data_IF_101300292301
#
_entry.id   IF_101300292301
#
_cell.length_a   1.000
_cell.length_b   1.000
_cell.length_c   1.000
_cell.angle_alpha   90.00
_cell.angle_beta   90.00
_cell.angle_gamma   90.00
#
_symmetry.space_group_name_H-M   'P 1'
#
loop_
_entity.id
_entity.type
_entity.pdbx_description
1 polymer ?
#
# COMPACT_ATOMS: atom_id res chain seq x y z
N UNK A 1 30.27 17.83 -21.11
CA UNK A 1 28.93 19.14 -21.89
C UNK A 1 27.96 18.57 -21.02
N UNK A 2 28.09 19.00 -20.23
CA UNK A 2 26.83 18.91 -19.21
C UNK A 2 25.79 19.25 -19.45
N UNK A 3 24.59 18.51 -19.99
CA UNK A 3 23.14 18.69 -20.18
C UNK A 3 22.33 19.39 -18.95
N UNK A 4 21.92 20.17 -18.60
CA UNK A 4 21.11 20.62 -17.54
C UNK A 4 19.71 20.01 -17.86
N UNK A 5 19.39 18.61 -17.17
CA UNK A 5 17.92 18.74 -16.99
C UNK A 5 17.41 19.97 -16.60
N UNK A 6 16.35 20.86 -16.97
CA UNK A 6 15.81 21.46 -17.27
C UNK A 6 14.68 20.86 -16.15
N UNK A 7 14.23 20.86 -14.88
CA UNK A 7 12.97 20.61 -15.17
C UNK A 7 12.35 21.63 -15.49
N UNK A 8 11.00 20.83 -16.66
CA UNK A 8 9.91 21.55 -17.17
C UNK A 8 8.74 20.93 -17.12
N UNK A 9 8.62 20.59 -15.97
CA UNK A 9 7.38 19.45 -15.26
C UNK A 9 6.11 20.27 -16.00
N UNK A 10 5.28 20.52 -16.90
CA UNK A 10 4.19 21.55 -16.80
C UNK A 10 3.33 21.47 -15.76
N UNK A 11 2.95 22.87 -15.66
CA UNK A 11 2.26 23.13 -14.10
C UNK A 11 1.44 21.89 -14.15
N UNK A 12 0.63 21.14 -13.13
CA UNK A 12 -0.35 20.15 -12.71
C UNK A 12 -1.39 21.38 -12.56
N UNK A 13 -2.93 21.53 -13.19
CA UNK A 13 -3.91 21.78 -12.13
C UNK A 13 -4.41 21.30 -10.84
N UNK A 14 -4.40 22.27 -10.36
CA UNK A 14 -4.74 22.78 -9.25
C UNK A 14 -5.87 21.22 -8.72
N UNK A 15 -5.55 20.47 -7.41
CA UNK A 15 -6.25 18.96 -6.76
C UNK A 15 -7.58 19.43 -6.70
N UNK A 16 -8.79 18.91 -7.34
CA UNK A 16 -10.11 18.78 -7.48
C UNK A 16 -10.67 18.19 -6.13
N UNK A 17 -9.96 17.47 -5.63
CA UNK A 17 -10.06 16.78 -4.05
C UNK A 17 -10.23 17.82 -2.73
N UNK A 18 -11.67 18.42 -2.82
CA UNK A 18 -12.28 19.13 -1.77
C UNK A 18 -13.01 18.50 -1.01
N UNK A 19 -13.60 19.26 0.32
CA UNK A 19 -14.40 18.53 1.07
C UNK A 19 -15.49 19.62 0.24
N UNK A 20 -17.02 18.87 0.80
CA UNK A 20 -18.34 19.02 0.15
C UNK A 20 -17.88 18.44 -1.69
N UNK A 21 -17.01 18.68 -2.86
CA UNK A 21 -16.84 18.05 -3.68
C UNK A 21 -17.78 16.75 -3.66
N UNK A 22 -18.91 16.85 -5.01
CA UNK A 22 -19.78 15.59 -5.03
C UNK A 22 -19.28 14.88 -6.18
N UNK A 23 -19.23 13.90 -6.38
CA UNK A 23 -19.15 13.08 -7.68
C UNK A 23 -19.52 11.57 -8.00
N UNK A 24 -19.57 11.43 -8.59
CA UNK A 24 -20.67 9.98 -8.99
C UNK A 24 -19.49 8.96 -9.57
N UNK A 25 -19.54 7.48 -8.81
CA UNK A 25 -18.51 7.01 -9.18
C UNK A 25 -19.52 5.61 -9.75
N UNK A 26 -18.68 4.36 -10.90
CA UNK A 26 -19.38 3.50 -11.25
C UNK A 26 -18.69 2.13 -10.46
N UNK A 27 -19.34 1.33 -10.21
CA UNK A 27 -18.41 -0.26 -9.79
C UNK A 27 -17.47 -0.73 -11.15
N UNK A 28 -16.28 -1.28 -10.56
CA UNK A 28 -15.50 -1.65 -11.60
C UNK A 28 -14.78 -3.10 -11.10
N UNK A 29 -14.44 -4.20 -11.48
CA UNK A 29 -13.98 -5.05 -11.13
C UNK A 29 -12.76 -5.01 -11.77
N UNK A 30 -11.20 -4.71 -11.10
CA UNK A 30 -10.42 -4.75 -11.46
C UNK A 30 -10.00 -5.52 -12.20
N UNK A 31 -8.79 -5.73 -13.53
CA UNK A 31 -8.23 -6.37 -13.96
C UNK A 31 -7.02 -7.40 -13.22
N UNK A 32 -6.78 -8.67 -13.41
CA UNK A 32 -5.43 -9.61 -12.65
C UNK A 32 -4.29 -8.50 -12.49
N UNK A 33 -3.95 -8.89 -11.25
CA UNK A 33 -2.62 -7.81 -11.10
C UNK A 33 -1.38 -7.93 -12.31
N UNK A 34 -0.78 -7.00 -11.79
CA UNK A 34 0.49 -6.76 -13.18
C UNK A 34 1.56 -8.06 -13.02
N UNK A 35 1.80 -8.71 -14.29
CA UNK A 35 2.64 -9.64 -14.47
C UNK A 35 3.99 -9.18 -14.23
N UNK A 36 5.44 -10.09 -13.33
CA UNK A 36 6.30 -9.91 -13.16
C UNK A 36 6.98 -8.95 -15.34
N UNK A 37 6.50 -9.38 -16.23
CA UNK A 37 7.64 -8.51 -17.48
C UNK A 37 6.98 -7.46 -17.49
N UNK A 38 5.10 -7.19 -17.48
CA UNK A 38 4.64 -6.40 -17.66
C UNK A 38 4.56 -5.19 -16.01
N UNK A 39 5.34 -5.40 -15.00
CA UNK A 39 5.67 -4.54 -14.36
C UNK A 39 7.08 -4.14 -15.00
N UNK A 40 7.93 -4.53 -15.68
CA UNK A 40 9.25 -3.75 -15.84
C UNK A 40 9.66 -3.29 -16.97
N UNK A 41 8.55 -3.24 -17.64
CA UNK A 41 8.41 -2.23 -19.15
C UNK A 41 8.24 -0.47 -18.80
N UNK A 42 9.05 0.20 -19.05
CA UNK A 42 9.18 1.78 -19.28
C UNK A 42 8.13 2.08 -19.74
N UNK A 43 8.48 3.21 -20.67
CA UNK A 43 7.55 4.31 -21.22
C UNK A 43 8.62 3.48 -23.16
N UNK A 44 7.47 3.62 -23.93
CA UNK A 44 7.22 3.25 -24.85
C UNK A 44 7.89 4.60 -25.87
N UNK A 45 8.21 4.45 -27.23
CA UNK A 45 9.25 5.22 -27.35
C UNK A 45 7.90 6.71 -27.72
N UNK A 46 6.17 6.14 -28.41
CA UNK A 46 5.30 6.56 -28.43
C UNK A 46 4.83 7.49 -27.34
N UNK A 47 4.84 6.63 -26.25
CA UNK A 47 4.49 7.40 -24.48
C UNK A 47 5.53 8.46 -24.37
N UNK A 48 6.72 8.25 -24.67
CA UNK A 48 7.76 9.67 -24.20
C UNK A 48 7.49 10.54 -25.53
N UNK A 49 7.47 10.49 -26.87
CA UNK A 49 7.04 11.81 -27.93
C UNK A 49 5.28 12.15 -27.14
N UNK A 50 4.59 11.80 -26.89
CA UNK A 50 3.29 12.26 -25.98
C UNK A 50 3.58 12.78 -24.71
N UNK A 51 4.64 12.61 -24.09
CA UNK A 51 4.90 13.26 -22.71
C UNK A 51 5.21 14.35 -23.34
N UNK A 52 5.97 14.72 -24.01
CA UNK A 52 6.76 15.70 -24.47
C UNK A 52 5.69 16.84 -25.04
N UNK A 53 4.72 16.33 -25.74
CA UNK A 53 3.54 16.87 -26.48
C UNK A 53 2.29 17.34 -26.01
N UNK A 54 2.23 16.27 -24.93
CA UNK A 54 0.60 16.66 -24.26
C UNK A 54 0.99 17.50 -22.77
N UNK A 55 -0.13 18.01 -22.39
CA UNK A 55 -0.05 18.39 -21.12
C UNK A 55 -0.44 17.05 -20.09
N UNK A 56 -0.01 17.54 -18.87
CA UNK A 56 0.19 15.76 -17.69
C UNK A 56 -1.50 15.28 -17.78
N UNK A 57 -2.42 16.29 -18.20
CA UNK A 57 -3.90 16.22 -18.19
C UNK A 57 -4.40 15.05 -19.22
N UNK A 58 -3.96 15.75 -20.29
CA UNK A 58 -4.20 15.04 -21.92
C UNK A 58 -3.43 13.48 -22.00
N UNK A 59 -2.03 13.47 -21.45
CA UNK A 59 -1.20 12.53 -21.14
C UNK A 59 -2.30 11.43 -20.68
N UNK A 60 -2.90 11.95 -19.50
CA UNK A 60 -3.65 10.88 -18.56
C UNK A 60 -4.98 10.47 -19.36
N UNK A 61 -5.21 11.29 -20.31
CA UNK A 61 -6.80 10.97 -21.02
C UNK A 61 -6.48 10.21 -21.99
N UNK A 62 -4.69 10.10 -22.71
CA UNK A 62 -4.88 9.89 -23.51
C UNK A 62 -4.35 7.77 -23.42
N UNK A 63 -3.98 7.84 -22.24
CA UNK A 63 -3.56 6.76 -21.52
C UNK A 63 -4.22 6.29 -20.46
N UNK A 64 -5.72 5.64 -20.73
CA UNK A 64 -6.29 5.71 -19.77
C UNK A 64 -6.22 4.06 -18.72
N UNK A 65 -6.52 4.07 -17.15
CA UNK A 65 -6.48 2.72 -16.86
C UNK A 65 -6.67 1.67 -17.63
N UNK A 66 -6.08 0.39 -17.45
CA UNK A 66 -6.58 -1.33 -17.75
C UNK A 66 -7.93 -0.86 -17.76
N UNK A 67 -8.92 -1.56 -18.84
CA UNK A 67 -10.14 -1.04 -18.91
C UNK A 67 -11.32 -2.15 -17.83
N UNK A 68 -10.50 -3.09 -17.19
CA UNK A 68 -11.17 -4.25 -16.26
C UNK A 68 -12.48 -4.52 -16.74
N UNK A 69 -13.69 -4.87 -15.90
CA UNK A 69 -14.90 -4.65 -16.50
C UNK A 69 -15.76 -3.81 -15.49
N UNK A 70 -16.33 -3.27 -16.19
CA UNK A 70 -17.86 -1.76 -15.45
C UNK A 70 -18.82 -2.39 -15.27
N UNK A 71 -19.13 -2.46 -14.05
CA UNK A 71 -20.03 -2.73 -13.21
C UNK A 71 -21.36 -1.99 -13.77
N UNK A 72 -22.61 -2.14 -13.28
CA UNK A 72 -23.54 -1.38 -13.68
C UNK A 72 -24.04 -0.45 -12.24
N UNK A 73 -23.35 -0.66 -11.17
CA UNK A 73 -24.02 0.02 -9.77
C UNK A 73 -23.31 1.21 -9.93
N UNK A 74 -23.63 2.47 -9.41
CA UNK A 74 -23.49 4.20 -9.46
C UNK A 74 -23.57 4.39 -7.94
N UNK A 75 -22.59 5.09 -7.01
CA UNK A 75 -22.89 5.47 -6.23
C UNK A 75 -22.42 7.15 -5.81
N UNK A 76 -22.97 7.76 -5.39
CA UNK A 76 -22.99 9.12 -5.53
C UNK A 76 -22.24 9.67 -3.80
N UNK A 77 -21.05 10.03 -3.91
CA UNK A 77 -20.36 10.39 -3.04
C UNK A 77 -19.94 11.90 -2.66
N UNK A 78 -19.70 12.24 -1.87
CA UNK A 78 -19.29 13.70 -0.92
C UNK A 78 -17.97 13.60 -0.02
N UNK A 79 -17.42 14.85 -0.35
CA UNK A 79 -15.89 14.43 0.54
C UNK A 79 -16.22 15.00 1.63
N UNK A 80 -16.11 14.94 2.96
CA UNK A 80 -15.76 15.19 4.43
C UNK A 80 -14.89 15.84 4.61
N UNK A 81 -13.67 14.78 5.09
CA UNK A 81 -12.06 15.07 5.52
C UNK A 81 -11.47 14.61 4.61
N UNK A 82 -10.15 15.13 4.25
CA UNK A 82 -9.42 15.01 3.49
C UNK A 82 -8.15 14.41 4.92
N UNK A 83 -7.85 12.91 4.24
CA UNK A 83 -6.47 11.97 5.06
C UNK A 83 -5.10 12.42 4.65
N UNK A 84 -4.91 12.14 3.24
CA UNK A 84 -3.97 12.45 2.64
C UNK A 84 -4.55 12.73 0.89
N UNK A 85 -4.11 14.07 0.86
CA UNK A 85 -4.48 14.84 -0.11
C UNK A 85 -3.23 15.85 -0.42
N UNK A 86 -2.22 15.35 -1.33
CA UNK A 86 -1.14 16.64 -1.73
C UNK A 86 -1.19 16.05 -3.35
N UNK A 87 0.49 17.50 -3.33
CA UNK A 87 0.77 17.33 -4.64
C UNK A 87 2.60 17.49 -4.61
N UNK A 88 3.16 16.68 -4.86
CA UNK A 88 2.98 15.04 -5.34
C UNK A 88 2.76 13.89 -4.40
N UNK A 89 1.16 12.99 -4.51
CA UNK A 89 1.43 11.78 -3.72
C UNK A 89 1.44 10.90 -4.43
N UNK A 90 1.25 9.78 -4.07
CA UNK A 90 1.49 8.09 -4.14
C UNK A 90 -0.27 7.80 -4.50
N UNK A 91 -0.97 8.53 -3.86
CA UNK A 91 -2.66 8.36 -4.17
C UNK A 91 -3.80 9.43 -3.01
N UNK A 92 -4.46 9.64 -3.69
CA UNK A 92 -4.90 10.40 -2.65
C UNK A 92 -6.14 10.08 -2.28
N UNK A 93 -6.18 10.30 -0.75
CA UNK A 93 -7.00 9.52 0.51
C UNK A 93 -7.82 10.74 1.01
N UNK A 94 -8.93 10.39 0.98
CA UNK A 94 -10.23 11.20 1.83
C UNK A 94 -11.10 10.40 2.32
N UNK A 95 -12.00 10.83 3.36
CA UNK A 95 -13.07 10.33 3.38
C UNK A 95 -14.38 10.88 2.98
N UNK A 96 -15.59 9.95 2.54
CA UNK A 96 -16.81 10.34 2.36
C UNK A 96 -17.79 10.07 2.79
N UNK A 97 -19.01 10.69 2.61
CA UNK A 97 -20.00 9.63 2.91
C UNK A 97 -20.81 9.41 1.69
N UNK A 98 -21.77 8.34 1.48
CA UNK A 98 -22.00 7.55 0.76
C UNK A 98 -24.03 8.50 0.38
N UNK A 99 -23.91 9.12 -0.42
CA UNK A 99 -25.38 10.10 -0.49
C UNK A 99 -26.76 9.33 -1.00
N UNK A 100 -25.63 8.20 -2.26
CA UNK A 100 -26.97 7.41 -2.95
C UNK A 100 -25.95 6.39 -2.92
N UNK A 101 -27.03 5.01 -2.72
CA UNK A 101 -26.25 3.90 -2.95
C UNK A 101 -26.85 2.59 -2.55
N UNK A 102 -26.62 1.29 -2.56
CA UNK A 102 -27.13 0.26 -2.28
C UNK A 102 -25.37 0.30 -0.73
N UNK A 103 -25.07 0.33 0.00
CA UNK A 103 -24.04 1.01 0.51
C UNK A 103 -24.50 0.58 2.22
N UNK A 104 -23.58 -0.63 3.13
CA UNK A 104 -23.54 -0.88 4.31
C UNK A 104 -24.00 -0.26 5.14
N UNK A 105 -24.92 -0.28 5.99
CA UNK A 105 -25.77 0.96 6.58
C UNK A 105 -25.58 1.67 8.16
N UNK A 106 -24.30 1.46 8.75
CA UNK A 106 -23.56 1.44 9.45
C UNK A 106 -21.86 2.45 9.10
N UNK A 107 -21.39 2.95 7.90
CA UNK A 107 -20.62 3.21 8.07
C UNK A 107 -20.56 4.83 6.83
N UNK A 108 -21.53 5.71 8.41
CA UNK A 108 -21.64 6.57 7.68
C UNK A 108 -20.31 7.80 7.30
N UNK A 109 -19.28 7.30 7.46
CA UNK A 109 -18.11 7.40 7.08
C UNK A 109 -17.22 6.45 6.09
N UNK A 110 -17.00 6.60 5.16
CA UNK A 110 -16.13 5.41 4.30
C UNK A 110 -14.73 6.29 3.77
N UNK A 111 -13.71 5.35 3.73
CA UNK A 111 -12.01 5.69 3.43
C UNK A 111 -12.53 5.86 1.60
N UNK A 112 -12.60 6.89 0.63
CA UNK A 112 -11.79 6.68 -0.90
C UNK A 112 -10.40 6.84 -0.94
N UNK A 113 -9.75 6.06 -1.67
CA UNK A 113 -8.28 6.29 -2.06
C UNK A 113 -8.39 6.09 -3.16
N UNK A 114 -7.80 7.28 -4.10
CA UNK A 114 -8.05 7.23 -5.63
C UNK A 114 -6.49 7.04 -6.15
N UNK A 115 -6.14 6.39 -7.17
CA UNK A 115 -5.31 6.24 -8.07
C UNK A 115 -4.97 7.51 -9.39
N UNK A 116 -5.16 8.64 -9.39
CA UNK A 116 -4.89 9.36 -10.05
C UNK A 116 -3.49 9.51 -10.37
N UNK A 117 -3.07 9.41 -12.06
CA UNK A 117 -1.53 9.53 -12.60
C UNK A 117 -1.36 10.68 -12.89
N UNK A 118 -2.23 11.73 -12.60
CA UNK A 118 -1.80 13.42 -12.96
C UNK A 118 -0.89 13.72 -11.56
N UNK A 119 -1.59 13.39 -10.11
CA UNK A 119 -0.72 13.80 -9.55
C UNK A 119 0.37 12.82 -8.53
N UNK A 120 0.37 11.91 -9.11
CA UNK A 120 1.26 10.89 -9.39
C UNK A 120 2.67 11.33 -8.82
N UNK A 121 3.37 11.03 -7.81
CA UNK A 121 5.33 11.41 -7.51
C UNK A 121 6.24 10.50 -8.33
N UNK A 122 6.21 11.52 -9.71
CA UNK A 122 7.11 10.71 -10.95
C UNK A 122 8.73 10.87 -10.78
N UNK A 123 9.29 11.54 -9.59
CA UNK A 123 10.76 12.02 -9.56
C UNK A 123 11.37 10.78 -10.30
N UNK A 124 11.39 9.48 -10.12
CA UNK A 124 12.28 8.36 -10.70
C UNK A 124 12.11 8.52 -12.37
N UNK A 125 11.08 8.70 -12.76
CA UNK A 125 10.79 9.05 -14.26
C UNK A 125 10.57 7.86 -15.57
N UNK A 126 10.87 7.22 -15.16
CA UNK A 126 11.28 6.05 -15.48
C UNK A 126 10.11 5.21 -15.85
N UNK A 127 9.02 5.04 -15.04
CA UNK A 127 7.57 4.71 -15.47
C UNK A 127 6.78 5.46 -16.09
N UNK A 128 5.94 5.33 -16.35
CA UNK A 128 4.33 6.23 -16.69
C UNK A 128 3.65 6.06 -15.91
N UNK A 129 3.38 7.42 -15.15
CA UNK A 129 2.39 7.56 -14.08
C UNK A 129 1.40 6.97 -14.01
N UNK A 130 0.48 6.38 -14.98
CA UNK A 130 -0.75 5.81 -15.52
C UNK A 130 -0.62 4.54 -14.95
N UNK A 131 0.37 3.94 -15.90
CA UNK A 131 0.86 2.26 -15.07
C UNK A 131 0.91 2.16 -14.05
N UNK A 132 2.04 3.19 -13.02
CA UNK A 132 1.95 2.36 -11.94
C UNK A 132 0.61 2.66 -11.05
N UNK A 133 0.28 3.69 -11.29
CA UNK A 133 -1.11 3.60 -10.43
C UNK A 133 -2.22 2.53 -10.99
N UNK A 134 -2.29 2.12 -11.99
CA UNK A 134 -3.17 1.34 -12.67
C UNK A 134 -2.59 -0.07 -11.96
N UNK A 135 -1.56 -0.22 -12.02
CA UNK A 135 -0.52 -1.08 -11.03
C UNK A 135 -0.70 -1.51 -9.62
N UNK A 136 -0.37 -0.10 -8.52
CA UNK A 136 -1.00 0.05 -7.64
C UNK A 136 -2.61 -0.48 -7.23
N UNK A 137 -3.47 0.09 -8.02
CA UNK A 137 -4.72 -0.51 -8.01
C UNK A 137 -4.79 -1.70 -8.01
N UNK A 138 -4.67 -2.21 -9.21
CA UNK A 138 -4.91 -3.69 -9.39
C UNK A 138 -4.55 -4.08 -8.19
N UNK A 139 -2.88 -4.21 -7.40
CA UNK A 139 -2.52 -5.02 -6.51
C UNK A 139 -3.43 -5.11 -4.98
N UNK A 140 -3.51 -3.65 -4.94
CA UNK A 140 -4.60 -3.47 -3.10
C UNK A 140 -5.20 -4.36 -3.24
N UNK A 141 -6.35 -4.20 -4.96
CA UNK A 141 -8.17 -4.87 -4.99
C UNK A 141 -7.62 -5.79 -5.03
N UNK A 142 -6.29 -6.31 -4.89
CA UNK A 142 -6.22 -8.02 -5.01
C UNK A 142 -6.12 -8.30 -3.57
N UNK A 143 -4.78 -7.62 -3.11
CA UNK A 143 -4.54 -7.99 -1.63
C UNK A 143 -5.81 -8.42 -0.66
N UNK A 144 -6.88 -7.13 -0.99
CA UNK A 144 -8.13 -7.34 0.03
C UNK A 144 -8.81 -8.72 -0.56
N UNK A 145 -8.69 -9.05 -1.67
CA UNK A 145 -9.61 -10.10 -2.08
C UNK A 145 -8.73 -11.75 -1.98
N UNK A 146 -7.57 -11.39 -1.26
CA UNK A 146 -6.43 -12.97 -1.06
C UNK A 146 -6.33 -12.43 0.93
N UNK A 147 -6.38 -11.48 0.84
CA UNK A 147 -6.57 -11.51 3.17
C UNK A 147 -8.03 -11.23 3.36
N UNK A 148 -9.28 -11.41 2.02
CA UNK A 148 -10.37 -11.34 3.15
C UNK A 148 -10.64 -11.40 4.72
N UNK A 149 -10.04 -12.98 4.29
CA UNK A 149 -10.37 -13.46 5.94
C UNK A 149 -9.93 -12.70 7.13
N UNK A 150 -9.45 -11.46 6.87
CA UNK A 150 -8.94 -10.53 8.08
C UNK A 150 -9.71 -9.49 7.88
N UNK A 151 -10.34 -9.29 7.47
CA UNK A 151 -11.00 -7.99 6.86
C UNK A 151 -12.25 -7.35 8.34
N UNK A 152 -12.03 -6.60 8.36
CA UNK A 152 -13.03 -5.90 9.53
C UNK A 152 -12.21 -6.24 10.88
N UNK A 153 -11.19 -6.90 11.12
CA UNK A 153 -9.95 -7.10 12.32
C UNK A 153 -8.50 -6.66 12.05
N UNK A 154 -7.72 -7.08 11.07
CA UNK A 154 -6.55 -7.29 11.29
C UNK A 154 -6.31 -6.50 9.73
N UNK A 155 -6.90 -6.03 9.37
CA UNK A 155 -7.37 -5.00 8.01
C UNK A 155 -8.83 -4.45 7.98
N UNK A 156 -9.09 -3.58 7.37
CA UNK A 156 -10.38 -2.49 6.76
C UNK A 156 -11.21 -3.58 5.92
N UNK A 157 -12.33 -3.18 6.17
CA UNK A 157 -13.44 -3.91 4.68
C UNK A 157 -12.74 -3.22 3.95
N UNK A 158 -12.84 -3.35 2.75
CA UNK A 158 -13.06 -3.35 1.38
C UNK A 158 -14.95 -3.80 0.58
N UNK A 159 -14.83 -2.19 0.59
CA UNK A 159 -16.45 -2.17 0.43
C UNK A 159 -16.27 -2.38 -1.30
N UNK A 160 -15.72 -2.02 -2.22
CA UNK A 160 -15.53 -1.94 -3.38
C UNK A 160 -14.43 -1.46 -3.82
N UNK A 161 -14.28 -1.35 -5.87
CA UNK A 161 -13.77 -0.69 -6.39
C UNK A 161 -14.34 0.09 -7.41
N UNK A 162 -14.00 0.90 -7.68
CA UNK A 162 -14.74 1.55 -8.58
C UNK A 162 -13.89 2.94 -9.58
N UNK A 163 -14.41 3.72 -10.50
CA UNK A 163 -13.80 4.09 -11.55
C UNK A 163 -14.62 5.54 -11.51
N UNK A 164 -14.12 6.43 -11.78
CA UNK A 164 -14.28 8.14 -11.99
C UNK A 164 -13.61 8.51 -13.06
N UNK A 165 -14.78 9.26 -13.87
CA UNK A 165 -14.14 10.57 -15.02
C UNK A 165 -14.62 11.83 -14.36
N UNK A 166 -13.19 12.06 -14.95
CA UNK A 166 -13.37 13.76 -14.15
C UNK A 166 -12.76 14.57 -15.32
N UNK A 167 -13.63 15.54 -15.87
CA UNK A 167 -13.38 16.34 -17.01
C UNK A 167 -11.87 16.72 -17.03
N UNK A 168 -11.50 17.17 -17.90
CA UNK A 168 -9.85 18.14 -18.45
C UNK A 168 -10.25 19.72 -18.59
N UNK A 169 -10.26 20.61 -17.82
CA UNK A 169 -10.62 21.69 -17.64
C UNK A 169 -9.83 22.25 -19.61
N UNK A 170 -11.01 23.44 -20.29
CA UNK A 170 -10.65 23.65 -21.16
C UNK A 170 -11.00 22.49 -22.79
N UNK A 171 -11.07 21.14 -22.24
CA UNK A 171 -11.10 19.90 -23.25
C UNK A 171 -12.82 19.24 -23.19
N UNK A 172 -13.02 18.42 -24.54
CA UNK A 172 -14.10 17.54 -24.45
C UNK A 172 -13.63 16.37 -23.98
N UNK A 173 -12.29 16.24 -23.50
CA UNK A 173 -11.49 14.63 -23.00
C UNK A 173 -11.80 14.60 -21.17
N UNK A 174 -11.93 13.40 -20.90
CA UNK A 174 -11.77 13.03 -19.80
C UNK A 174 -10.45 12.08 -19.72
N UNK A 175 -9.95 12.08 -18.04
CA UNK A 175 -8.86 11.15 -17.39
C UNK A 175 -10.41 10.33 -16.33
N UNK A 176 -9.77 8.92 -16.71
CA UNK A 176 -10.51 8.11 -15.90
C UNK A 176 -9.53 7.80 -14.57
N UNK A 177 -9.72 7.78 -13.59
CA UNK A 177 -9.31 7.61 -12.21
C UNK A 177 -9.75 6.30 -11.29
N UNK A 178 -9.31 5.38 -11.29
CA UNK A 178 -9.73 3.76 -10.10
C UNK A 178 -9.26 4.93 -8.47
N UNK A 179 -10.42 4.22 -8.25
CA UNK A 179 -10.63 3.87 -6.49
C UNK A 179 -11.31 2.48 -6.11
N UNK A 180 -10.88 2.58 -4.75
CA UNK A 180 -10.96 1.74 -3.79
C UNK A 180 -11.97 2.40 -2.73
N UNK A 181 -13.18 1.76 -1.99
CA UNK A 181 -13.65 2.60 -0.70
C UNK A 181 -13.41 1.41 0.25
N UNK A 182 -12.94 1.87 1.37
CA UNK A 182 -12.56 1.11 2.58
C UNK A 182 -13.18 1.73 3.81
N UNK A 183 -13.21 0.76 4.99
CA UNK A 183 -13.74 0.91 6.01
C UNK A 183 -13.23 2.18 6.66
N UNK A 184 -13.44 2.75 7.13
CA UNK A 184 -13.01 4.05 8.15
C UNK A 184 -12.73 3.73 9.43
N UNK A 185 -11.50 3.41 10.08
CA UNK A 185 -11.24 2.98 10.65
C UNK A 185 -10.94 3.87 12.11
N UNK A 186 -11.72 4.63 13.17
CA UNK A 186 -11.42 5.45 14.30
C UNK A 186 -10.12 5.38 14.97
N UNK A 187 -9.10 6.02 14.60
CA UNK A 187 -7.82 5.98 15.52
C UNK A 187 -7.00 6.59 14.85
N UNK A 188 -5.36 6.75 15.31
CA UNK A 188 -4.64 7.52 15.05
C UNK A 188 -3.27 6.07 14.27
N UNK A 189 -2.86 6.74 13.34
CA UNK A 189 -1.87 6.11 12.59
C UNK A 189 -0.66 5.90 13.66
N UNK A 190 0.01 4.84 13.78
CA UNK A 190 1.39 4.87 14.63
C UNK A 190 2.51 5.26 14.09
N UNK A 191 2.28 5.99 13.48
CA UNK A 191 3.83 7.22 12.91
C UNK A 191 3.53 9.08 13.57
N UNK A 192 2.35 8.69 14.00
CA UNK A 192 1.65 10.12 14.52
C UNK A 192 1.44 9.61 15.51
N UNK A 193 0.73 8.66 16.17
CA UNK A 193 0.86 8.37 17.61
C UNK A 193 2.21 9.01 18.67
N UNK A 194 1.85 9.07 19.61
CA UNK A 194 3.10 9.07 20.52
C UNK A 194 3.33 7.56 21.19
N UNK A 195 4.92 7.40 21.33
CA UNK A 195 4.97 6.02 21.79
C UNK A 195 4.50 6.25 23.16
N UNK A 196 4.88 7.00 23.70
CA UNK A 196 4.87 7.51 25.50
C UNK A 196 3.26 7.33 25.67
N UNK A 197 2.12 7.17 25.22
CA UNK A 197 0.78 7.54 25.89
C UNK A 197 0.42 6.07 25.78
N UNK A 198 1.77 4.66 25.58
CA UNK A 198 1.38 3.86 26.02
C UNK A 198 2.41 2.92 26.70
N UNK A 199 1.92 1.86 28.03
CA UNK A 199 2.91 1.25 28.44
C UNK A 199 3.35 0.30 27.80
N UNK A 200 4.60 -0.09 28.32
CA UNK A 200 5.99 -0.63 27.48
C UNK A 200 5.10 -2.69 27.34
N UNK A 201 3.82 -2.54 27.91
CA UNK A 201 3.14 -3.54 27.81
C UNK A 201 2.43 -3.85 26.73
N UNK A 202 1.97 -2.94 26.38
CA UNK A 202 0.69 -2.67 25.34
C UNK A 202 1.74 -2.88 24.14
N UNK A 203 2.77 -1.47 23.98
CA UNK A 203 3.37 -1.75 23.08
C UNK A 203 4.45 -2.70 22.38
N UNK A 204 4.90 -3.52 23.65
CA UNK A 204 5.36 -5.00 23.18
C UNK A 204 3.98 -5.85 22.38
N UNK A 205 2.58 -5.46 23.23
CA UNK A 205 1.75 -6.56 22.46
C UNK A 205 1.09 -5.81 21.20
N UNK A 206 1.42 -4.24 20.81
CA UNK A 206 1.14 -3.96 19.37
C UNK A 206 2.13 -4.41 18.73
N UNK A 207 3.36 -4.73 18.88
CA UNK A 207 4.77 -5.41 18.50
C UNK A 207 3.99 -6.56 17.99
N UNK A 208 3.84 -7.21 18.74
CA UNK A 208 3.40 -8.93 18.61
C UNK A 208 2.47 -9.18 18.11
N UNK A 209 1.54 -8.20 17.90
CA UNK A 209 0.47 -8.38 16.95
C UNK A 209 0.89 -7.94 15.21
N UNK A 210 1.88 -7.22 15.35
CA UNK A 210 2.91 -6.74 14.20
C UNK A 210 2.95 -7.75 13.28
N UNK A 211 4.10 -8.47 14.26
CA UNK A 211 4.43 -9.75 13.76
C UNK A 211 3.63 -10.76 12.90
N UNK A 212 2.92 -11.16 14.37
CA UNK A 212 1.88 -12.33 13.88
C UNK A 212 1.54 -12.03 12.31
N UNK A 213 0.44 -10.99 12.38
CA UNK A 213 -0.09 -10.73 11.19
C UNK A 213 0.99 -10.63 10.06
N UNK A 214 1.97 -10.11 10.29
CA UNK A 214 2.87 -10.34 9.03
C UNK A 214 3.27 -11.39 8.55
N UNK A 215 3.31 -11.94 9.54
CA UNK A 215 4.07 -13.91 9.52
C UNK A 215 2.73 -14.40 8.83
N UNK A 216 1.73 -14.26 9.22
CA UNK A 216 0.28 -15.24 8.29
C UNK A 216 0.54 -14.47 7.17
N UNK A 217 0.63 -13.01 6.29
CA UNK A 217 0.54 -12.56 5.44
C UNK A 217 2.01 -13.40 4.87
N UNK A 218 3.01 -13.17 5.01
CA UNK A 218 4.29 -13.90 4.64
C UNK A 218 4.13 -15.28 4.24
N UNK A 219 3.61 -16.08 5.67
CA UNK A 219 3.24 -17.36 4.90
C UNK A 219 2.58 -17.45 3.64
N UNK A 220 1.01 -16.94 3.53
CA UNK A 220 0.61 -17.33 2.14
C UNK A 220 1.14 -16.53 0.51
N UNK A 221 2.33 -16.12 0.89
CA UNK A 221 3.29 -15.65 -0.01
C UNK A 221 3.11 -14.38 -0.42
N UNK A 222 2.69 -13.56 0.37
CA UNK A 222 2.63 -12.37 0.15
C UNK A 222 3.99 -11.14 0.59
N UNK A 223 4.32 -10.42 0.48
CA UNK A 223 5.60 -9.58 1.01
C UNK A 223 4.64 -8.35 0.70
N UNK A 224 4.45 -8.08 2.66
CA UNK A 224 4.56 -6.39 2.99
C UNK A 224 6.09 -5.61 2.85
N UNK A 225 6.00 -5.36 1.59
CA UNK A 225 7.00 -4.12 1.15
C UNK A 225 7.30 -2.77 1.83
N UNK A 226 6.28 -1.98 2.28
CA UNK A 226 5.77 -0.99 3.02
C UNK A 226 5.21 -1.05 4.39
N UNK A 227 5.83 -1.89 4.88
CA UNK A 227 5.62 -2.21 6.41
C UNK A 227 6.28 -1.36 7.52
N UNK A 228 5.15 -0.17 7.22
CA UNK A 228 5.77 1.29 8.00
C UNK A 228 4.67 1.74 8.95
N UNK A 229 5.21 2.10 10.14
CA UNK A 229 4.33 2.56 11.26
C UNK A 229 2.64 3.50 10.80
N UNK A 230 3.54 4.38 9.53
CA UNK A 230 2.58 5.04 8.59
C UNK A 230 1.21 4.18 8.21
N UNK A 231 1.27 2.86 8.03
CA UNK A 231 0.06 1.94 7.29
C UNK A 231 -0.30 1.31 8.51
N UNK A 232 0.14 1.45 9.89
CA UNK A 232 -0.75 0.99 10.95
C UNK A 232 -1.31 2.02 11.78
N UNK A 233 -2.88 1.82 11.88
CA UNK A 233 -3.40 2.30 12.54
C UNK A 233 -4.11 1.74 14.02
N UNK A 234 -4.12 2.82 15.52
CA UNK A 234 -4.45 2.06 16.57
C UNK A 234 -6.21 2.65 16.92
N UNK A 235 -6.57 1.48 16.67
CA UNK A 235 -7.65 1.95 16.62
C UNK A 235 -8.58 2.25 18.15
N UNK A 236 -9.45 3.18 18.01
CA UNK A 236 -9.61 4.40 19.50
C UNK A 236 -10.54 3.16 20.26
N UNK A 237 -10.45 3.08 21.41
CA UNK A 237 -10.75 2.16 23.02
C UNK A 237 -10.69 1.01 22.72
N UNK A 238 -9.04 0.32 21.77
CA UNK A 238 -8.50 -0.47 22.07
C UNK A 238 -7.15 -0.53 21.75
N UNK A 239 -6.53 -0.65 22.51
CA UNK A 239 -4.82 0.08 22.62
C UNK A 239 -4.59 -0.85 22.01
N UNK A 240 -4.18 -2.51 21.88
CA UNK A 240 -3.90 -3.55 22.13
C UNK A 240 -4.10 -3.98 20.22
N UNK A 241 -5.03 -3.53 19.91
CA UNK A 241 -5.95 -3.38 18.47
C UNK A 241 -4.57 -3.20 17.31
N UNK A 242 -4.38 -3.73 16.21
CA UNK A 242 -3.42 -2.71 15.23
C UNK A 242 -4.26 -3.37 13.89
N UNK A 243 -4.84 -2.19 12.83
CA UNK A 243 -5.06 -2.36 11.47
C UNK A 243 -4.44 -1.93 10.40
N UNK A 244 -3.66 -2.84 9.83
CA UNK A 244 -2.62 -2.54 8.50
C UNK A 244 -3.37 -2.08 7.51
N UNK A 245 -3.18 -0.78 6.63
CA UNK A 245 -3.64 -0.26 5.79
C UNK A 245 -2.37 -0.20 4.37
N UNK A 246 -2.89 0.30 3.31
CA UNK A 246 -2.03 0.52 2.34
C UNK A 246 -1.15 -0.88 1.59
N UNK A 247 -2.08 -1.40 0.59
CA UNK A 247 -1.46 -2.56 0.33
C UNK A 247 -1.00 -2.49 -1.37
N UNK A 248 -0.46 -1.33 -1.91
CA UNK A 248 -0.24 -0.95 -2.99
C UNK A 248 1.13 -1.39 -3.86
N UNK A 249 1.92 -1.53 -2.37
CA UNK A 249 3.23 -2.30 -2.74
C UNK A 249 3.19 -3.70 -2.41
N UNK A 250 2.34 -4.52 -2.41
CA UNK A 250 2.78 -5.61 -2.10
C UNK A 250 3.35 -6.68 -3.18
N UNK A 251 4.29 -7.60 -2.59
CA UNK A 251 4.59 -8.41 -3.57
C UNK A 251 4.18 -9.83 -3.11
N UNK A 252 3.04 -10.25 -4.45
CA UNK A 252 2.84 -12.26 -4.63
C UNK A 252 3.92 -12.98 -4.92
N UNK A 253 3.73 -13.95 -4.01
CA UNK A 253 4.65 -15.27 -4.74
C UNK A 253 5.89 -14.92 -4.08
N UNK A 254 5.98 -13.78 -3.14
CA UNK A 254 7.37 -13.70 -2.43
C UNK A 254 8.28 -13.11 -3.03
N UNK A 255 8.13 -12.21 -4.99
CA UNK A 255 9.08 -12.28 -5.29
C UNK A 255 9.10 -10.78 -5.26
N UNK A 256 10.36 -10.59 -4.90
CA UNK A 256 10.78 -9.02 -4.63
C UNK A 256 10.90 -8.58 -6.46
N UNK A 257 10.29 -7.18 -6.46
CA UNK A 257 10.54 -6.47 -7.74
C UNK A 257 11.93 -6.04 -8.58
N UNK A 258 12.57 -5.93 -7.41
CA UNK A 258 14.00 -5.77 -7.84
C UNK A 258 14.72 -6.28 -8.97
N UNK A 259 15.10 -5.98 -10.12
CA UNK A 259 15.25 -6.17 -11.19
C UNK A 259 17.08 -6.82 -10.74
N UNK A 260 17.69 -7.12 -9.57
CA UNK A 260 19.01 -7.62 -9.26
C UNK A 260 18.67 -8.85 -8.31
N UNK A 261 17.90 -9.11 -7.64
CA UNK A 261 17.86 -10.79 -7.18
C UNK A 261 17.17 -11.80 -8.01
N UNK A 262 17.75 -12.64 -8.28
CA UNK A 262 17.56 -13.76 -9.39
C UNK A 262 17.30 -15.10 -8.22
N UNK A 263 15.92 -15.10 -8.45
CA UNK A 263 15.23 -16.31 -8.28
C UNK A 263 13.99 -16.19 -7.13
N UNK A 264 13.00 -16.13 -7.04
CA UNK A 264 12.01 -16.32 -5.73
C UNK A 264 11.72 -17.49 -4.80
N UNK A 265 12.44 -18.98 -5.73
CA UNK A 265 12.41 -20.04 -5.14
C UNK A 265 13.26 -19.96 -3.78
N UNK A 266 14.38 -19.27 -3.62
CA UNK A 266 15.03 -19.12 -2.46
C UNK A 266 14.48 -18.55 -1.05
N UNK A 267 13.31 -17.96 -1.49
CA UNK A 267 12.52 -17.64 -0.31
C UNK A 267 10.99 -18.20 0.92
N UNK A 268 11.53 -19.98 -0.18
CA UNK A 268 11.06 -21.37 0.68
C UNK A 268 9.45 -20.45 0.80
N UNK A 269 8.83 -20.49 -0.73
CA UNK A 269 7.38 -20.52 -0.98
C UNK A 269 6.32 -21.58 -0.23
N UNK A 270 5.63 -21.08 0.21
CA UNK A 270 4.20 -22.04 0.77
C UNK A 270 4.97 -22.81 2.21
N UNK A 271 6.17 -22.14 2.57
CA UNK A 271 6.53 -22.47 3.80
C UNK A 271 6.74 -21.82 5.25
N UNK A 272 6.45 -21.84 6.57
CA UNK A 272 5.91 -21.04 7.32
C UNK A 272 7.38 -20.64 7.89
N UNK A 273 8.38 -19.64 7.60
CA UNK A 273 9.16 -19.12 8.86
C UNK A 273 8.96 -18.27 9.73
N UNK A 274 9.38 -18.63 10.96
CA UNK A 274 9.41 -18.69 12.15
C UNK A 274 9.76 -17.00 12.27
N UNK A 275 9.15 -16.28 12.66
CA UNK A 275 9.49 -14.64 13.37
C UNK A 275 11.00 -14.80 13.94
N UNK A 276 11.85 -15.53 14.69
CA UNK A 276 12.45 -15.22 15.36
C UNK A 276 13.87 -15.31 14.11
N UNK A 277 13.21 -15.83 13.03
CA UNK A 277 14.46 -15.29 12.13
C UNK A 277 14.23 -14.01 11.34
N UNK A 278 13.44 -13.90 10.73
CA UNK A 278 12.55 -13.11 9.86
C UNK A 278 12.65 -11.56 10.67
N UNK A 279 12.88 -11.55 11.65
CA UNK A 279 12.29 -10.59 13.04
C UNK A 279 13.21 -9.92 13.79
N UNK A 280 14.48 -10.86 13.39
CA UNK A 280 15.75 -10.42 14.01
C UNK A 280 16.19 -9.35 13.79
N UNK A 281 16.45 -8.79 12.70
CA UNK A 281 16.64 -7.23 12.69
C UNK A 281 15.97 -6.25 11.67
N UNK A 282 14.66 -6.70 11.33
CA UNK A 282 13.61 -6.24 10.53
C UNK A 282 12.55 -5.07 11.72
N UNK A 283 13.24 -4.65 12.52
CA UNK A 283 13.21 -3.63 13.41
C UNK A 283 13.00 -2.10 13.82
N UNK A 284 13.81 -1.98 11.97
CA UNK A 284 14.39 -0.58 12.21
C UNK A 284 12.93 0.44 11.88
N UNK A 285 12.01 0.33 11.33
CA UNK A 285 10.87 0.84 10.84
C UNK A 285 10.40 1.37 12.11
N UNK A 286 10.01 0.32 13.00
CA UNK A 286 9.20 0.41 14.46
C UNK A 286 10.74 1.00 15.60
N UNK A 287 11.96 1.42 15.96
CA UNK A 287 12.69 1.46 16.62
C UNK A 287 12.10 2.46 17.80
N UNK A 288 11.41 3.34 17.09
CA UNK A 288 10.56 4.46 17.92
C UNK A 288 10.03 4.04 18.91
N UNK A 289 9.25 2.80 18.66
CA UNK A 289 7.77 1.56 19.62
C UNK A 289 9.05 0.81 20.79
N UNK A 290 10.38 0.58 20.62
CA UNK A 290 11.04 -0.25 21.49
C UNK A 290 12.03 0.28 21.69
N UNK A 291 11.43 0.17 23.23
CA UNK A 291 12.78 0.40 24.57
C UNK A 291 13.37 -0.48 25.32
N UNK A 292 12.85 -1.51 24.87
CA UNK A 292 13.08 -2.96 25.54
C UNK A 292 14.51 -3.31 24.85
N UNK A 293 14.80 -4.80 25.46
CA UNK A 293 15.77 -5.62 24.57
C UNK A 293 15.10 -6.54 23.63
N UNK A 294 14.95 -6.41 22.70
CA UNK A 294 14.27 -6.72 21.63
C UNK A 294 14.39 -7.88 21.29
N UNK A 295 16.23 -8.91 21.30
CA UNK A 295 16.10 -10.26 20.84
C UNK A 295 15.23 -11.14 22.21
N UNK A 296 15.85 -10.79 23.04
CA UNK A 296 15.15 -11.78 24.88
C UNK A 296 13.84 -11.86 24.22
N UNK A 297 13.19 -10.03 23.94
CA UNK A 297 11.80 -10.40 23.61
C UNK A 297 11.36 -10.75 22.88
N UNK A 298 11.55 -11.35 21.44
CA UNK A 298 10.98 -12.10 20.29
C UNK A 298 11.52 -13.36 20.92
N UNK A 299 12.73 -13.69 21.98
CA UNK A 299 12.76 -15.28 22.10
C UNK A 299 11.47 -15.61 22.82
N UNK A 300 10.93 -14.80 24.05
CA UNK A 300 10.48 -15.46 24.62
C UNK A 300 8.80 -15.31 24.00
N UNK A 301 8.85 -14.44 23.27
CA UNK A 301 7.01 -14.79 22.50
C UNK A 301 6.94 -15.74 21.58
N UNK A 302 8.45 -15.72 20.37
CA UNK A 302 8.24 -16.62 19.66
C UNK A 302 9.06 -18.07 19.79
N UNK A 303 9.44 -18.49 21.11
CA UNK A 303 9.94 -19.82 21.09
C UNK A 303 9.25 -21.15 20.76
N UNK A 304 8.28 -20.59 21.01
CA UNK A 304 7.41 -21.69 20.36
C UNK A 304 7.64 -22.36 18.33
N UNK A 305 7.78 -21.26 17.99
CA UNK A 305 7.92 -21.71 16.87
C UNK A 305 9.52 -22.02 16.23
N UNK A 306 10.04 -22.26 17.51
CA UNK A 306 11.77 -22.57 16.83
C UNK A 306 11.64 -24.19 16.32
N UNK A 307 10.81 -24.83 16.95
CA UNK A 307 10.60 -26.06 16.09
C UNK A 307 10.23 -26.53 14.67
N UNK A 308 10.03 -25.16 14.08
CA UNK A 308 9.72 -25.28 12.74
C UNK A 308 10.62 -24.37 12.07
N UNK A 309 11.91 -24.22 12.47
CA UNK A 309 13.07 -23.97 11.91
C UNK A 309 13.95 -25.58 11.53
N UNK A 310 13.66 -25.63 10.02
CA UNK A 310 14.73 -26.51 9.60
C UNK A 310 16.03 -25.98 9.14
N UNK A 311 17.12 -27.19 8.80
CA UNK A 311 18.51 -26.59 8.19
C UNK A 311 18.32 -25.91 7.10
N UNK A 312 17.06 -25.87 5.58
CA UNK A 312 16.99 -25.03 5.14
C UNK A 312 16.93 -24.01 5.24
N UNK A 313 15.84 -23.90 5.89
CA UNK A 313 14.70 -22.21 6.71
C UNK A 313 15.76 -21.53 7.05
N UNK A 314 16.93 -22.42 8.10
CA UNK A 314 18.57 -22.02 8.33
C UNK A 314 18.92 -21.34 7.73
N UNK A 315 19.71 -22.05 6.48
CA UNK A 315 20.41 -21.27 5.20
C UNK A 315 19.70 -20.38 4.57
N UNK A 316 18.25 -20.09 4.16
CA UNK A 316 18.22 -19.32 3.63
C UNK A 316 18.40 -17.59 4.44
N UNK A 317 17.86 -17.83 6.09
CA UNK A 317 16.95 -17.10 7.18
C UNK A 317 17.97 -16.60 8.13
N UNK A 318 18.66 -17.40 8.01
CA UNK A 318 19.85 -17.36 9.56
C UNK A 318 20.83 -16.29 9.14
N UNK A 319 21.62 -16.31 10.27
CA UNK A 319 22.59 -15.11 10.22
C UNK A 319 23.84 -15.73 9.40
N UNK A 320 23.78 -15.17 8.73
CA UNK A 320 25.44 -15.22 7.78
C UNK A 320 26.78 -15.21 8.72
N UNK A 321 27.36 -16.30 8.30
CA UNK A 321 28.88 -16.19 9.00
C UNK A 321 29.61 -14.91 9.58
N UNK A 322 29.35 -13.74 8.67
CA UNK A 322 30.35 -12.72 8.85
C UNK A 322 29.18 -11.50 10.58
N UNK A 323 28.13 -12.20 11.14
CA UNK A 323 27.34 -11.58 11.93
C UNK A 323 27.11 -12.30 13.13
N UNK A 324 27.75 -13.06 13.46
CA UNK A 324 27.87 -13.59 14.53
C UNK A 324 28.91 -13.17 15.79
N UNK A 325 29.46 -11.96 15.32
CA UNK A 325 31.17 -11.79 16.24
C UNK A 325 30.75 -10.25 15.86
N UNK A 326 30.04 -9.48 15.68
CA UNK A 326 30.05 -8.32 16.01
C UNK A 326 28.74 -7.49 16.55
N UNK A 327 28.16 -8.15 17.37
CA UNK A 327 26.83 -8.01 17.92
C UNK A 327 26.59 -8.23 19.43
N UNK A 328 28.06 -8.41 20.24
CA UNK A 328 27.78 -8.79 21.14
C UNK A 328 28.46 -7.15 22.61
N UNK A 329 28.57 -5.99 21.40
CA UNK A 329 28.60 -4.33 22.42
C UNK A 329 28.07 -3.95 21.84
N UNK A 330 26.88 -3.48 22.44
CA UNK A 330 26.20 -1.85 22.77
C UNK A 330 25.42 -2.57 23.80
#
# INVERSE_FOLDING_TARGET
MGGHFMSLSPLRPSLPYVPGWKFTVQSHLPPPPFTATQRQRGYTGQELEDLWQLGPAEFCAQYPPLLGEMGSEKINLEIIDLLKVKEPCNSQTFTVKVNQGNFPPHSGKVVAKLYDPLYYDDADNWKSPCRIQDEKYSRETHAYSVLSEFQGSRIPYMYGSYSLDIPIENSNKVRTVRLILLEYIPGVDMQTAAPSDFDQETRQEIMKNIIEFESTVFFKDIILQDNHPRNIILPKGDPKRTVLIDFADVAFNRRFEDRYFPHPDFLLPGQYISPLLRWRTKKTAFSNWIDWEWRPWLKAQFAHTSSTITPEIREVFGPSSDSEDSDDSD
#
